data_IF_586416566458
#
_entry.id   IF_586416566458
#
_cell.length_a   1.000
_cell.length_b   1.000
_cell.length_c   1.000
_cell.angle_alpha   90.00
_cell.angle_beta   90.00
_cell.angle_gamma   90.00
#
_symmetry.space_group_name_H-M   'P 1'
#
loop_
_entity.id
_entity.type
_entity.pdbx_description
1 polymer ?
#
# COMPACT_ATOMS: atom_id res chain seq x y z
N UNK A 1 -5.51 -8.47 7.79
CA UNK A 1 -4.54 -8.46 6.77
C UNK A 1 -3.42 -7.88 6.49
N UNK A 2 -2.17 -8.61 5.91
CA UNK A 2 -1.11 -7.87 5.40
C UNK A 2 -1.68 -7.24 4.01
N UNK A 3 -2.50 -8.01 3.46
CA UNK A 3 -2.65 -7.58 2.04
C UNK A 3 -3.62 -5.87 2.41
N UNK A 4 -3.95 -5.82 3.62
CA UNK A 4 -4.77 -4.57 3.50
C UNK A 4 -3.89 -3.25 3.79
N UNK A 5 -2.41 -3.77 4.31
CA UNK A 5 -1.38 -2.34 4.67
C UNK A 5 -1.37 -1.31 3.44
N UNK A 6 -1.54 -2.32 1.88
CA UNK A 6 -0.96 -1.90 0.79
C UNK A 6 0.59 -1.79 0.49
N UNK A 7 1.11 -2.96 0.63
CA UNK A 7 2.50 -2.99 0.23
C UNK A 7 2.26 -3.23 -1.34
N UNK A 8 3.25 -2.24 -2.59
CA UNK A 8 3.36 -2.87 -3.54
C UNK A 8 3.80 -4.38 -4.12
N UNK A 9 4.76 -5.36 -2.92
CA UNK A 9 5.30 -5.75 -3.83
C UNK A 9 5.16 -7.42 -2.68
N UNK A 10 5.46 -8.43 -2.64
CA UNK A 10 5.10 -9.41 -1.68
C UNK A 10 6.37 -10.62 -1.91
N UNK A 11 7.43 -11.15 -1.03
CA UNK A 11 8.24 -11.78 -1.59
C UNK A 11 7.81 -12.47 -0.51
N UNK A 12 7.95 -13.96 -1.30
CA UNK A 12 7.82 -15.57 -0.28
C UNK A 12 8.90 -16.43 -0.79
N UNK A 13 8.85 -17.13 0.08
CA UNK A 13 9.22 -18.77 -0.64
C UNK A 13 8.77 -20.03 -0.71
N UNK A 14 7.21 -20.02 -0.27
CA UNK A 14 5.93 -20.55 -0.78
C UNK A 14 5.63 -21.01 -1.90
N UNK A 15 5.73 -22.28 -2.53
CA UNK A 15 5.32 -22.50 -3.84
C UNK A 15 3.63 -22.18 -3.70
N UNK A 16 2.76 -22.18 -2.77
CA UNK A 16 1.56 -22.48 -2.90
C UNK A 16 0.93 -21.23 -3.16
N UNK A 17 -0.35 -20.85 -3.52
CA UNK A 17 -1.29 -19.91 -3.87
C UNK A 17 -2.29 -19.50 -3.16
N UNK A 18 -1.91 -19.39 -1.61
CA UNK A 18 -2.09 -19.10 -0.83
C UNK A 18 -2.57 -17.29 -0.95
N UNK A 19 -1.64 -16.50 -1.61
CA UNK A 19 -1.55 -15.44 -1.64
C UNK A 19 -2.44 -14.51 -2.32
N UNK A 20 -2.39 -15.13 -4.08
CA UNK A 20 -2.86 -15.48 -4.66
C UNK A 20 -4.31 -15.48 -4.52
N UNK A 21 -4.62 -16.53 -3.85
CA UNK A 21 -6.35 -16.49 -3.84
C UNK A 21 -6.52 -15.55 -2.69
N UNK A 22 -6.15 -15.17 -1.55
CA UNK A 22 -6.37 -14.17 -0.72
C UNK A 22 -6.72 -12.67 -1.65
N UNK A 23 -5.73 -12.52 -2.45
CA UNK A 23 -5.73 -10.96 -3.40
C UNK A 23 -7.17 -11.00 -4.39
N UNK A 24 -7.22 -12.14 -4.85
CA UNK A 24 -8.79 -12.17 -5.79
C UNK A 24 -9.99 -12.16 -4.67
N UNK A 25 -9.72 -12.67 -3.90
CA UNK A 25 -10.95 -12.54 -2.45
C UNK A 25 -11.15 -11.12 -1.74
N UNK A 26 -10.06 -9.96 -2.18
CA UNK A 26 -10.16 -8.99 -1.51
C UNK A 26 -10.74 -8.29 -2.90
N UNK A 27 -11.01 -9.01 -4.15
CA UNK A 27 -11.07 -7.94 -5.22
C UNK A 27 -10.20 -6.90 -6.01
N UNK A 28 -8.86 -7.65 -6.01
CA UNK A 28 -7.77 -6.87 -6.46
C UNK A 28 -7.03 -8.04 -7.39
N UNK A 29 -6.04 -7.30 -8.06
CA UNK A 29 -5.24 -7.98 -9.09
C UNK A 29 -3.76 -8.31 -8.80
N UNK A 30 -3.24 -9.67 -8.60
CA UNK A 30 -1.95 -9.69 -8.65
C UNK A 30 -1.03 -10.03 -10.24
N UNK A 31 0.28 -9.86 -10.24
CA UNK A 31 1.39 -10.70 -11.16
C UNK A 31 2.11 -11.47 -9.89
N UNK A 32 1.90 -12.63 -10.29
CA UNK A 32 2.52 -13.65 -9.95
C UNK A 32 3.80 -14.01 -10.48
N UNK A 33 5.58 -13.88 -10.14
CA UNK A 33 6.35 -13.87 -11.13
C UNK A 33 7.57 -14.86 -10.20
N UNK A 34 8.01 -15.63 -10.95
CA UNK A 34 8.47 -17.00 -10.27
C UNK A 34 9.68 -17.31 -11.08
N UNK A 35 9.59 -16.84 -12.34
CA UNK A 35 10.72 -17.18 -13.54
C UNK A 35 11.54 -15.89 -13.93
N UNK A 36 12.81 -16.40 -14.56
CA UNK A 36 13.01 -14.72 -15.06
C UNK A 36 12.19 -13.94 -15.86
N UNK A 37 11.61 -14.91 -17.18
CA UNK A 37 10.84 -14.23 -17.95
C UNK A 37 9.02 -13.35 -18.02
N UNK A 38 9.44 -13.76 -16.32
CA UNK A 38 7.90 -13.10 -16.14
C UNK A 38 8.49 -11.97 -15.17
N UNK A 39 9.68 -11.28 -15.31
CA UNK A 39 10.17 -10.09 -14.90
C UNK A 39 9.76 -8.82 -15.58
N UNK A 40 9.48 -9.37 -17.22
CA UNK A 40 8.95 -8.29 -17.70
C UNK A 40 7.68 -7.91 -17.86
N UNK A 41 7.12 -8.38 -16.92
CA UNK A 41 5.50 -8.47 -16.38
C UNK A 41 5.35 -7.55 -15.32
N UNK A 42 6.45 -6.80 -14.64
CA UNK A 42 6.08 -6.59 -13.80
C UNK A 42 5.27 -5.23 -13.51
N UNK A 43 4.05 -4.63 -13.38
CA UNK A 43 3.64 -3.96 -12.97
C UNK A 43 3.45 -3.18 -12.07
N UNK A 44 3.96 -1.39 -11.71
CA UNK A 44 3.88 -1.07 -10.16
C UNK A 44 2.37 -0.32 -10.09
N UNK A 45 1.48 -0.32 -11.33
CA UNK A 45 0.13 0.24 -11.41
C UNK A 45 -0.86 -0.76 -11.56
N UNK A 46 -1.75 -0.33 -10.29
CA UNK A 46 -2.95 -1.10 -9.56
C UNK A 46 -2.79 -2.63 -9.48
N UNK A 47 -1.36 -2.86 -9.14
CA UNK A 47 -1.30 -4.32 -8.93
C UNK A 47 -0.31 -4.57 -8.08
N UNK A 48 -0.57 -6.23 -7.03
CA UNK A 48 0.46 -6.10 -6.22
C UNK A 48 1.62 -7.30 -7.05
N UNK A 49 2.83 -7.24 -6.83
CA UNK A 49 3.46 -8.00 -7.78
C UNK A 49 4.18 -8.97 -6.28
N UNK A 50 3.86 -10.31 -7.04
CA UNK A 50 3.97 -11.49 -5.83
C UNK A 50 5.33 -12.60 -6.56
N UNK A 51 6.58 -12.32 -5.35
CA UNK A 51 7.95 -12.55 -6.16
C UNK A 51 8.17 -13.91 -5.34
N UNK A 52 8.09 -15.30 -5.88
CA UNK A 52 8.17 -16.41 -5.43
C UNK A 52 9.83 -16.78 -5.63
N UNK A 53 10.71 -16.73 -4.20
CA UNK A 53 12.01 -16.81 -4.77
C UNK A 53 12.09 -18.46 -4.92
N UNK A 54 11.94 -19.64 -4.63
CA UNK A 54 11.72 -20.77 -4.51
C UNK A 54 11.02 -21.32 -5.41
N UNK A 55 10.12 -20.40 -6.51
CA UNK A 55 9.33 -21.29 -7.67
C UNK A 55 7.80 -21.19 -7.27
N UNK A 56 7.04 -21.90 -7.93
CA UNK A 56 5.62 -22.26 -8.09
C UNK A 56 4.95 -23.56 -8.23
N UNK A 57 4.29 -23.59 -7.47
CA UNK A 57 3.46 -25.14 -7.63
C UNK A 57 2.90 -25.39 -9.09
N UNK A 58 2.68 -24.31 -9.58
CA UNK A 58 2.32 -24.47 -11.18
C UNK A 58 3.67 -25.09 -11.64
N UNK A 59 4.64 -25.10 -12.26
CA UNK A 59 5.90 -24.87 -12.86
C UNK A 59 6.53 -25.86 -11.73
N UNK A 60 6.46 -27.13 -12.05
CA UNK A 60 7.42 -28.25 -10.89
C UNK A 60 8.89 -27.85 -11.97
N UNK A 61 9.12 -27.27 -13.34
CA UNK A 61 10.31 -27.48 -13.25
C UNK A 61 11.81 -26.26 -12.78
N UNK A 62 11.00 -25.75 -12.21
CA UNK A 62 11.33 -24.24 -11.78
C UNK A 62 11.42 -24.13 -10.01
N UNK A 63 11.21 -25.19 -9.51
CA UNK A 63 11.06 -25.06 -8.11
C UNK A 63 12.10 -25.42 -7.50
N UNK A 64 12.83 -24.77 -6.56
CA UNK A 64 14.09 -24.74 -5.82
C UNK A 64 13.96 -25.62 -4.58
N UNK A 65 14.71 -26.98 -4.00
CA UNK A 65 14.01 -27.73 -3.29
C UNK A 65 15.37 -28.32 -2.79
N UNK A 66 16.42 -28.69 -3.26
CA UNK A 66 17.36 -29.49 -3.19
C UNK A 66 18.48 -28.61 -2.78
N UNK A 67 19.45 -29.13 -1.88
CA UNK A 67 20.89 -28.28 -1.73
C UNK A 67 21.54 -27.54 -2.95
N UNK A 68 21.26 -28.67 -3.82
CA UNK A 68 22.03 -27.95 -4.83
C UNK A 68 21.52 -27.46 -5.64
N UNK A 69 19.84 -27.34 -5.71
CA UNK A 69 19.00 -25.94 -6.40
C UNK A 69 19.46 -24.64 -5.84
N UNK A 70 19.99 -24.61 -4.44
CA UNK A 70 20.20 -23.52 -3.47
C UNK A 70 21.82 -23.38 -4.06
N UNK A 71 22.31 -24.63 -3.70
CA UNK A 71 23.74 -23.59 -4.34
C UNK A 71 24.13 -23.41 -5.82
N UNK A 72 23.61 -23.85 -6.56
CA UNK A 72 23.37 -23.44 -7.89
C UNK A 72 21.84 -22.14 -8.41
N UNK A 73 21.77 -21.55 -7.63
CA UNK A 73 20.79 -20.81 -7.56
C UNK A 73 21.49 -19.46 -8.02
N UNK A 74 22.22 -18.56 -7.72
CA UNK A 74 22.85 -17.25 -8.31
C UNK A 74 22.92 -17.74 -9.83
N UNK A 75 23.57 -19.17 -10.65
CA UNK A 75 23.74 -19.50 -11.63
C UNK A 75 22.47 -19.59 -12.88
N UNK A 76 21.34 -20.52 -12.12
CA UNK A 76 20.50 -20.47 -12.87
C UNK A 76 19.34 -19.56 -12.50
N UNK A 77 19.09 -18.44 -11.74
CA UNK A 77 18.33 -17.37 -11.20
C UNK A 77 18.95 -15.84 -11.09
N UNK A 78 20.08 -15.67 -11.92
CA UNK A 78 21.18 -14.48 -11.77
C UNK A 78 20.22 -13.08 -11.44
N UNK A 79 19.32 -13.30 -12.89
CA UNK A 79 18.42 -12.23 -13.23
C UNK A 79 17.70 -11.64 -11.72
N UNK A 80 16.82 -12.99 -11.18
CA UNK A 80 16.21 -12.69 -10.23
C UNK A 80 16.80 -12.34 -8.88
N UNK A 81 17.66 -12.64 -9.17
CA UNK A 81 18.92 -12.46 -7.68
C UNK A 81 18.93 -11.18 -7.59
N UNK A 82 19.21 -10.30 -9.11
CA UNK A 82 19.90 -9.04 -9.07
C UNK A 82 18.78 -7.95 -8.79
N UNK A 83 17.45 -8.75 -9.21
CA UNK A 83 16.39 -7.94 -8.88
C UNK A 83 15.75 -7.92 -7.61
N UNK A 84 15.62 -8.72 -7.29
CA UNK A 84 15.95 -8.91 -5.53
C UNK A 84 17.29 -7.92 -4.84
N UNK A 85 18.33 -8.23 -4.92
CA UNK A 85 19.15 -7.04 -4.61
C UNK A 85 18.83 -5.54 -4.36
N UNK A 86 18.54 -5.35 -5.60
CA UNK A 86 17.78 -3.64 -6.68
C UNK A 86 16.91 -3.34 -5.07
N UNK A 87 15.92 -4.43 -5.04
CA UNK A 87 14.49 -4.17 -4.69
C UNK A 87 14.82 -4.09 -2.83
N UNK A 88 15.78 -4.80 -2.37
CA UNK A 88 16.78 -4.46 -0.83
C UNK A 88 17.17 -3.54 -0.46
N UNK A 89 18.33 -2.87 -1.71
CA UNK A 89 18.94 -1.65 -1.47
C UNK A 89 17.84 -0.44 -1.73
N UNK A 90 16.85 -0.44 -2.97
CA UNK A 90 16.02 0.23 -2.85
C UNK A 90 14.41 0.92 -1.90
N UNK A 91 13.86 -0.39 -1.16
CA UNK A 91 13.09 -0.40 -0.47
C UNK A 91 13.12 -0.83 1.33
N UNK A 92 12.44 -0.88 1.93
CA UNK A 92 12.66 -0.94 3.45
C UNK A 92 11.69 -2.42 3.24
N UNK A 93 12.14 -3.75 3.54
CA UNK A 93 11.66 -4.88 3.87
C UNK A 93 11.41 -4.98 5.26
N UNK A 94 9.53 -5.78 5.36
CA UNK A 94 9.25 -6.41 6.64
C UNK A 94 8.97 -7.58 6.34
N UNK A 95 10.04 -8.37 7.09
CA UNK A 95 10.11 -10.04 7.01
C UNK A 95 8.59 -10.67 8.14
N UNK A 96 7.43 -11.18 7.93
CA UNK A 96 6.58 -12.06 8.52
C UNK A 96 7.13 -13.60 7.95
N UNK A 97 6.75 -14.33 9.38
CA UNK A 97 7.08 -15.47 9.21
C UNK A 97 7.91 -16.11 8.68
N UNK A 98 9.22 -15.29 8.62
CA UNK A 98 10.62 -15.80 7.92
C UNK A 98 11.81 -16.04 9.03
N UNK A 99 11.76 -17.58 8.73
CA UNK A 99 13.47 -18.09 9.50
C UNK A 99 14.35 -18.02 9.26
N UNK A 100 14.67 -16.87 8.24
CA UNK A 100 16.24 -17.02 8.54
C UNK A 100 17.32 -17.95 7.93
N UNK A 101 16.40 -19.24 8.09
CA UNK A 101 17.51 -20.39 7.47
C UNK A 101 17.66 -20.17 6.07
N UNK A 102 17.10 -19.30 5.22
CA UNK A 102 17.49 -19.93 3.75
C UNK A 102 18.62 -18.79 3.14
N UNK A 103 19.64 -19.31 2.69
CA UNK A 103 20.55 -18.47 2.15
C UNK A 103 20.54 -17.72 1.70
N UNK A 104 19.80 -18.05 0.46
CA UNK A 104 19.39 -16.79 -0.62
C UNK A 104 19.74 -15.03 -0.15
N UNK A 105 18.69 -14.78 0.68
CA UNK A 105 18.18 -13.27 0.75
C UNK A 105 19.11 -13.10 1.36
N UNK A 106 19.98 -14.13 2.84
CA UNK A 106 20.83 -13.61 3.68
C UNK A 106 22.07 -13.20 3.33
N UNK A 107 22.10 -13.77 2.45
CA UNK A 107 23.63 -13.64 1.01
C UNK A 107 23.43 -12.38 0.60
N UNK A 108 22.23 -11.97 -0.13
CA UNK A 108 21.76 -10.96 -0.75
C UNK A 108 22.19 -9.27 0.32
N UNK A 109 21.52 -9.57 1.29
CA UNK A 109 21.88 -8.53 2.55
C UNK A 109 23.31 -8.16 2.90
N UNK A 110 24.18 -9.43 3.47
CA UNK A 110 25.21 -9.70 3.34
C UNK A 110 25.71 -8.76 2.63
N UNK A 111 25.76 -9.41 1.07
CA UNK A 111 26.86 -8.22 0.12
C UNK A 111 26.09 -7.29 -0.04
N UNK A 112 24.92 -6.79 0.05
CA UNK A 112 24.72 -4.88 -0.16
C UNK A 112 25.53 -4.25 1.19
N UNK A 113 25.48 -5.14 1.85
CA UNK A 113 26.17 -4.16 3.42
C UNK A 113 27.33 -4.56 3.47
N UNK A 114 28.32 -5.37 2.46
CA UNK A 114 29.54 -5.20 2.38
C UNK A 114 30.03 -3.88 1.98
N UNK A 115 28.91 -3.61 0.74
CA UNK A 115 29.15 -2.78 -0.52
C UNK A 115 28.80 -1.48 0.23
N UNK A 116 27.66 -0.93 1.29
CA UNK A 116 26.98 0.03 1.29
C UNK A 116 27.02 0.54 3.05
N UNK A 117 27.96 -0.05 4.12
CA UNK A 117 27.43 -0.12 5.10
C UNK A 117 26.48 0.36 5.37
N UNK A 118 26.47 1.39 6.59
CA UNK A 118 25.78 1.92 7.65
C UNK A 118 24.54 2.67 6.30
N UNK A 119 24.88 3.23 5.07
CA UNK A 119 24.63 3.53 4.07
C UNK A 119 22.65 2.27 3.48
N UNK A 120 23.19 0.93 4.14
CA UNK A 120 22.34 0.75 3.94
C UNK A 120 20.63 0.52 4.15
N UNK A 121 19.54 0.66 3.59
CA UNK A 121 18.82 0.46 4.41
C UNK A 121 18.47 -0.61 5.55
N UNK A 122 17.41 0.36 6.50
CA UNK A 122 17.19 -0.60 7.71
C UNK A 122 15.38 -1.76 7.20
N UNK A 123 15.17 -2.87 7.46
CA UNK A 123 14.99 -3.81 7.26
C UNK A 123 14.53 -3.66 8.69
N UNK A 124 12.85 -4.54 8.73
CA UNK A 124 12.62 -5.04 9.67
C UNK A 124 11.66 -6.99 9.72
N UNK A 125 12.06 -7.25 10.84
CA UNK A 125 11.00 -8.45 11.15
C UNK A 125 10.33 -8.48 12.01
N UNK A 126 9.47 -9.16 11.94
CA UNK A 126 8.30 -9.44 13.30
C UNK A 126 8.29 -11.07 14.09
N UNK A 127 9.22 -10.75 15.10
CA UNK A 127 9.16 -12.23 15.65
C UNK A 127 8.58 -12.21 17.28
N UNK A 128 8.05 -13.50 17.53
CA UNK A 128 7.82 -14.30 18.65
C UNK A 128 8.96 -13.90 19.71
N UNK A 129 8.86 -13.12 21.05
CA UNK A 129 10.12 -13.51 22.06
C UNK A 129 10.19 -14.91 22.76
N UNK A 130 11.70 -15.17 22.30
CA UNK A 130 11.65 -16.67 23.01
C UNK A 130 12.75 -16.44 24.29
N UNK A 131 12.72 -15.11 24.69
CA UNK A 131 13.45 -14.89 26.05
C UNK A 131 14.59 -15.98 26.36
N UNK A 132 15.49 -16.34 25.63
CA UNK A 132 16.64 -17.29 25.60
C UNK A 132 17.87 -16.00 24.92
N UNK A 133 19.07 -16.35 25.67
CA UNK A 133 20.38 -15.73 25.61
C UNK A 133 20.82 -15.71 23.46
N UNK A 134 20.70 -17.34 23.60
CA UNK A 134 20.43 -17.76 22.28
C UNK A 134 19.85 -16.88 21.12
N UNK A 135 18.69 -16.37 21.33
CA UNK A 135 17.77 -15.88 20.81
C UNK A 135 18.38 -14.23 21.09
N UNK A 136 18.49 -13.68 21.90
CA UNK A 136 19.33 -12.38 21.72
C UNK A 136 20.35 -12.36 20.53
N UNK A 137 21.46 -12.83 21.21
CA UNK A 137 22.45 -12.83 20.26
C UNK A 137 22.42 -13.28 18.53
N UNK A 138 20.70 -14.08 18.33
CA UNK A 138 20.61 -14.13 17.00
C UNK A 138 19.80 -12.78 16.05
N UNK A 139 18.96 -12.05 17.48
CA UNK A 139 18.46 -10.67 16.92
C UNK A 139 19.68 -9.93 16.64
N UNK A 140 20.39 -9.59 17.54
CA UNK A 140 21.68 -9.03 17.38
C UNK A 140 22.79 -9.25 16.14
N UNK A 141 22.80 -10.23 15.65
CA UNK A 141 23.42 -10.75 14.48
C UNK A 141 22.82 -10.42 13.54
N UNK A 142 21.16 -10.41 13.51
CA UNK A 142 20.12 -9.92 12.08
C UNK A 142 20.47 -8.46 12.59
N UNK A 143 20.38 -7.67 12.96
CA UNK A 143 21.03 -6.26 13.51
C UNK A 143 22.01 -5.82 12.67
N UNK A 144 23.50 -6.18 12.98
CA UNK A 144 24.52 -5.77 12.97
C UNK A 144 25.18 -6.36 11.48
N UNK A 145 24.82 -7.51 11.17
CA UNK A 145 25.13 -8.02 9.71
C UNK A 145 24.34 -7.86 8.51
N UNK A 146 22.59 -7.91 9.00
CA UNK A 146 21.90 -7.84 7.71
C UNK A 146 21.32 -6.46 8.06
N UNK A 147 21.45 -5.53 9.12
CA UNK A 147 20.48 -4.17 9.25
C UNK A 147 19.28 -4.76 9.17
N UNK A 148 18.82 -5.86 9.70
CA UNK A 148 17.68 -6.17 10.24
C UNK A 148 16.85 -5.62 11.69
N UNK A 149 16.27 -4.53 12.01
CA UNK A 149 15.96 -4.86 13.35
C UNK A 149 14.48 -5.72 13.67
N UNK A 150 14.60 -6.20 14.19
CA UNK A 150 13.52 -7.48 15.41
C UNK A 150 12.70 -6.72 16.48
N UNK A 151 11.04 -6.65 15.88
CA UNK A 151 10.17 -6.50 16.34
C UNK A 151 9.47 -7.61 16.93
N UNK A 152 9.74 -7.73 18.33
CA UNK A 152 8.76 -8.52 19.28
C UNK A 152 7.33 -8.30 20.19
N UNK A 153 7.04 -9.61 19.37
CA UNK A 153 5.67 -9.73 20.21
C UNK A 153 6.02 -10.83 21.22
N UNK A 154 4.57 -10.83 21.68
CA UNK A 154 4.95 -12.25 22.62
C UNK A 154 4.06 -12.97 22.37
N UNK A 155 3.02 -12.88 21.61
CA UNK A 155 2.05 -13.71 20.71
C UNK A 155 2.15 -13.64 19.32
N UNK A 156 1.57 -14.21 18.48
CA UNK A 156 1.90 -14.02 17.27
C UNK A 156 0.16 -13.12 16.65
N UNK A 157 -0.75 -13.38 17.52
CA UNK A 157 -1.97 -13.01 17.72
C UNK A 157 -1.71 -11.20 17.74
N UNK A 158 -0.72 -10.91 17.69
CA UNK A 158 -0.23 -8.99 18.04
C UNK A 158 -0.16 -8.84 16.82
N UNK A 159 0.15 -9.19 16.05
CA UNK A 159 0.76 -9.01 14.18
C UNK A 159 -0.38 -8.26 13.81
N UNK A 160 -1.06 -9.09 13.23
CA UNK A 160 -2.65 -8.09 12.88
C UNK A 160 -2.91 -6.41 13.29
N UNK A 161 -2.85 -6.88 14.93
CA UNK A 161 -3.17 -5.39 15.37
C UNK A 161 -1.70 -4.07 15.18
N UNK A 162 -0.24 -5.01 14.88
CA UNK A 162 0.62 -4.59 14.46
C UNK A 162 0.96 -3.63 12.89
N UNK A 163 0.01 -4.67 12.29
CA UNK A 163 -0.10 -4.38 10.74
C UNK A 163 -0.95 -3.45 10.54
N UNK A 164 -2.33 -3.59 11.52
CA UNK A 164 -3.56 -2.23 11.39
C UNK A 164 -2.89 -0.86 11.64
N UNK A 165 -1.67 -0.76 12.79
CA UNK A 165 -0.93 0.33 12.94
C UNK A 165 -0.13 0.97 11.86
N UNK A 166 0.50 0.06 11.36
CA UNK A 166 1.26 0.03 10.33
C UNK A 166 0.18 1.04 9.09
N UNK A 167 -0.53 0.28 9.09
CA UNK A 167 -1.70 0.56 7.72
C UNK A 167 -2.39 2.52 8.37
N UNK A 168 -2.83 2.31 9.32
CA UNK A 168 -2.93 3.75 9.78
C UNK A 168 -2.04 4.80 9.20
N UNK A 169 -0.51 4.82 10.16
CA UNK A 169 0.74 5.58 10.12
C UNK A 169 0.64 5.68 8.48
N UNK A 170 0.86 4.66 7.65
CA UNK A 170 0.64 5.22 6.37
C UNK A 170 -0.07 5.89 5.25
N UNK A 171 -1.44 6.06 6.25
CA UNK A 171 -2.53 6.22 5.62
C UNK A 171 -2.32 7.47 6.48
N UNK A 172 -1.72 7.65 6.97
CA UNK A 172 -1.88 9.28 8.41
C UNK A 172 -2.11 9.97 7.13
N UNK A 173 -1.38 10.70 6.61
CA UNK A 173 -1.39 12.09 5.91
C UNK A 173 -2.81 11.83 4.46
N UNK A 174 -3.45 10.87 4.58
CA UNK A 174 -4.89 11.12 3.64
C UNK A 174 -6.08 10.90 4.22
N UNK A 175 -6.88 12.76 3.77
CA UNK A 175 -7.79 12.39 3.80
C UNK A 175 -9.34 12.46 2.83
N UNK A 176 -9.86 11.56 3.16
CA UNK A 176 -11.44 11.46 2.31
C UNK A 176 -12.25 13.02 2.56
N UNK A 177 -12.06 13.44 1.38
CA UNK A 177 -13.29 15.05 1.18
C UNK A 177 -14.69 14.23 0.84
N UNK A 178 -15.39 13.71 1.29
CA UNK A 178 -17.46 13.68 1.13
C UNK A 178 -17.35 14.68 1.69
N UNK A 179 -18.78 15.01 0.39
CA UNK A 179 -19.47 16.01 0.30
C UNK A 179 -20.39 16.24 -1.21
N UNK A 180 -21.63 16.81 -0.94
CA UNK A 180 -22.38 16.85 -2.03
C UNK A 180 -22.66 18.34 -2.10
N UNK A 181 -23.13 19.04 -3.13
CA UNK A 181 -23.30 20.63 -3.53
C UNK A 181 -24.18 20.71 -4.43
N UNK A 182 -25.38 21.34 -4.15
CA UNK A 182 -26.47 21.78 -5.32
C UNK A 182 -26.83 23.31 -5.07
N UNK A 183 -26.20 24.24 -5.77
CA UNK A 183 -26.51 25.59 -5.66
C UNK A 183 -27.79 25.98 -6.09
N UNK A 184 -28.85 26.63 -4.94
CA UNK A 184 -29.63 27.79 -5.52
C UNK A 184 -29.62 29.01 -6.30
N UNK A 185 -28.21 29.89 -5.90
CA UNK A 185 -27.95 31.32 -6.32
C UNK A 185 -26.08 30.71 -6.78
N UNK A 186 -25.98 32.00 -7.59
CA UNK A 186 -23.88 32.17 -7.58
C UNK A 186 -23.31 32.90 -6.64
N UNK A 187 -24.01 32.86 -5.42
CA UNK A 187 -23.46 33.54 -4.23
C UNK A 187 -23.38 32.48 -3.73
N UNK A 188 -24.02 31.38 -3.42
CA UNK A 188 -23.63 29.99 -3.04
C UNK A 188 -22.75 29.14 -3.30
N UNK A 189 -22.50 28.96 -4.69
CA UNK A 189 -21.88 28.12 -5.72
C UNK A 189 -20.44 29.11 -5.43
N UNK A 190 -20.11 30.26 -5.30
CA UNK A 190 -19.03 30.85 -5.32
C UNK A 190 -18.72 30.78 -4.11
N UNK A 191 -19.27 30.63 -2.84
CA UNK A 191 -18.95 30.44 -1.82
C UNK A 191 -18.25 28.99 -1.36
N UNK A 192 -19.33 27.91 -1.95
CA UNK A 192 -18.76 26.18 -1.71
C UNK A 192 -17.33 26.29 -2.34
N UNK A 193 -16.96 27.13 -3.74
CA UNK A 193 -15.90 26.85 -4.80
C UNK A 193 -14.62 27.64 -3.69
N UNK A 194 -14.78 28.74 -2.73
CA UNK A 194 -13.93 29.97 -2.06
C UNK A 194 -13.73 28.61 -0.96
N UNK A 195 -14.57 28.04 -0.67
CA UNK A 195 -14.43 27.09 0.76
C UNK A 195 -13.58 25.91 0.21
N UNK A 196 -13.86 25.35 -0.75
CA UNK A 196 -13.24 24.34 -1.23
C UNK A 196 -11.75 24.29 -1.71
N UNK A 197 -11.45 26.23 -2.32
CA UNK A 197 -10.45 26.51 -2.73
C UNK A 197 -9.71 26.37 -1.51
N UNK A 198 -9.99 26.92 0.01
CA UNK A 198 -9.15 27.63 1.10
C UNK A 198 -8.68 26.07 1.82
N UNK A 199 -9.46 24.95 1.35
CA UNK A 199 -9.50 23.47 2.19
C UNK A 199 -8.51 23.10 1.66
N UNK A 200 -8.36 22.74 0.00
CA UNK A 200 -7.62 22.45 -0.88
C UNK A 200 -6.39 22.68 -0.54
N UNK A 201 -6.02 23.78 -0.71
CA UNK A 201 -4.64 24.67 -0.73
C UNK A 201 -3.87 24.03 0.60
N UNK A 202 -4.78 24.06 1.79
CA UNK A 202 -4.00 24.50 3.38
C UNK A 202 -3.55 22.88 3.67
N UNK A 203 -4.98 21.64 2.81
CA UNK A 203 -4.46 20.40 2.92
C UNK A 203 -3.08 20.06 2.19
N UNK A 204 -2.76 20.81 1.40
CA UNK A 204 -1.96 20.37 0.08
C UNK A 204 -0.62 20.78 1.12
N UNK A 205 -0.20 22.21 1.13
CA UNK A 205 0.34 22.97 1.92
C UNK A 205 0.89 22.27 3.58
N UNK A 206 -0.04 21.52 4.13
CA UNK A 206 0.27 21.18 4.92
C UNK A 206 0.67 19.60 4.93
N UNK A 207 0.74 19.31 3.90
CA UNK A 207 1.48 17.35 2.96
C UNK A 207 0.64 16.52 3.41
N UNK A 208 -1.04 16.91 3.23
CA UNK A 208 -1.74 16.10 3.35
C UNK A 208 -2.21 15.50 1.41
N UNK A 209 -2.72 14.28 1.55
CA UNK A 209 -3.21 13.67 0.19
C UNK A 209 -4.30 13.86 0.30
N UNK A 210 -5.34 14.39 -0.42
CA UNK A 210 -6.83 14.02 -0.82
C UNK A 210 -7.78 12.95 -1.61
N UNK A 211 -7.76 12.05 -0.70
CA UNK A 211 -8.85 11.01 -1.35
C UNK A 211 -10.52 11.63 -1.52
N UNK A 212 -11.06 11.65 -2.55
CA UNK A 212 -12.52 12.09 -2.76
C UNK A 212 -13.22 11.05 -4.18
N UNK A 213 -14.47 10.47 -3.53
CA UNK A 213 -15.79 9.99 -4.38
C UNK A 213 -16.22 10.89 -5.49
N UNK A 214 -15.63 12.14 -5.73
CA UNK A 214 -15.84 13.68 -7.16
C UNK A 214 -17.95 13.36 -6.72
N UNK A 215 -18.17 13.69 -5.16
CA UNK A 215 -19.39 14.42 -5.51
C UNK A 215 -19.79 16.10 -5.96
N UNK A 216 -20.98 16.00 -6.11
CA UNK A 216 -21.34 16.63 -6.84
C UNK A 216 -20.70 18.09 -6.20
N UNK A 217 -20.51 19.13 -7.58
CA UNK A 217 -19.73 20.04 -7.31
C UNK A 217 -18.46 19.79 -6.35
N UNK A 218 -18.44 19.61 -5.23
CA UNK A 218 -17.28 19.79 -4.04
C UNK A 218 -16.53 18.95 -4.66
N UNK A 219 -16.30 17.58 -5.15
CA UNK A 219 -15.47 16.42 -5.19
C UNK A 219 -14.44 17.42 -6.82
N UNK A 220 -15.53 18.10 -7.73
CA UNK A 220 -14.85 19.13 -9.01
C UNK A 220 -14.30 19.89 -8.27
N UNK A 221 -14.77 21.23 -7.43
CA UNK A 221 -14.22 22.00 -7.12
C UNK A 221 -12.74 21.65 -6.53
N UNK A 222 -12.49 21.04 -5.35
CA UNK A 222 -11.54 20.06 -4.82
C UNK A 222 -10.68 19.09 -5.41
N UNK A 223 -10.98 18.33 -6.75
CA UNK A 223 -9.70 18.24 -7.32
C UNK A 223 -9.14 19.55 -8.38
N UNK A 224 -9.90 20.25 -8.88
CA UNK A 224 -9.58 21.50 -9.64
C UNK A 224 -8.92 22.31 -8.80
N UNK A 225 -9.04 22.58 -7.92
CA UNK A 225 -7.83 23.55 -6.89
C UNK A 225 -6.85 22.53 -6.78
N UNK A 226 -6.65 21.21 -6.12
CA UNK A 226 -5.55 20.85 -5.87
C UNK A 226 -5.37 20.36 -6.89
N UNK A 227 -5.31 19.85 -8.11
CA UNK A 227 -4.56 19.68 -9.02
C UNK A 227 -4.02 20.83 -9.96
N UNK A 228 -4.56 21.88 -10.10
CA UNK A 228 -4.26 23.56 -10.06
C UNK A 228 -2.80 23.85 -8.76
N UNK A 229 -3.01 23.39 -7.75
CA UNK A 229 -2.16 23.90 -6.58
C UNK A 229 -0.59 22.80 -6.75
N UNK A 230 -0.80 21.67 -6.83
CA UNK A 230 0.12 20.61 -7.12
C UNK A 230 0.93 21.05 -9.00
N UNK A 231 0.37 21.42 -9.84
CA UNK A 231 0.93 21.89 -11.08
C UNK A 231 1.75 23.13 -10.66
N UNK A 232 0.82 23.87 -10.19
CA UNK A 232 1.71 25.62 -10.40
C UNK A 232 3.08 25.62 -9.67
N UNK A 233 2.79 24.57 -8.35
CA UNK A 233 3.87 24.75 -7.26
C UNK A 233 4.54 23.21 -7.04
N UNK A 234 4.81 22.70 -8.34
CA UNK A 234 5.62 21.51 -8.43
C UNK A 234 5.66 20.80 -7.07
N UNK A 235 4.71 20.19 -6.60
CA UNK A 235 4.57 20.05 -5.43
C UNK A 235 4.46 17.93 -5.29
N UNK A 236 5.19 17.34 -6.28
CA UNK A 236 5.21 15.88 -6.19
C UNK A 236 4.37 15.09 -7.54
N UNK A 237 4.11 14.25 -7.18
CA UNK A 237 3.04 13.36 -8.06
C UNK A 237 1.81 13.62 -8.00
N UNK A 238 0.79 14.56 -8.76
CA UNK A 238 -0.82 14.32 -8.83
C UNK A 238 -1.18 13.05 -8.50
N UNK A 239 -0.99 11.53 -8.96
CA UNK A 239 -1.16 10.71 -9.12
C UNK A 239 -1.13 10.03 -7.04
N UNK A 240 0.14 10.19 -6.57
CA UNK A 240 0.16 10.50 -5.27
C UNK A 240 -0.34 11.59 -4.26
N UNK A 241 -0.74 12.32 -4.46
CA UNK A 241 -1.40 13.56 -3.71
C UNK A 241 -2.97 13.38 -3.22
N UNK A 242 -3.54 13.03 -4.46
CA UNK A 242 -5.01 13.26 -5.04
C UNK A 242 -5.60 12.19 -5.83
N UNK A 243 -6.02 11.22 -5.03
CA UNK A 243 -6.77 9.87 -5.26
C UNK A 243 -8.48 10.03 -5.85
N UNK A 244 -8.75 9.93 -6.75
CA UNK A 244 -9.67 10.40 -7.66
C UNK A 244 -10.53 8.85 -7.59
N UNK A 245 -11.47 8.69 -7.06
CA UNK A 245 -13.09 7.58 -7.37
C UNK A 245 -14.15 7.57 -7.45
N UNK A 246 -14.08 8.08 -8.67
CA UNK A 246 -15.90 8.74 -9.10
C UNK A 246 -17.09 7.85 -8.95
N UNK A 247 -17.95 7.81 -8.51
CA UNK A 247 -18.88 7.08 -8.61
C UNK A 247 -19.71 6.85 -9.73
N UNK A 248 -19.61 5.77 -10.01
CA UNK A 248 -20.14 4.82 -11.17
C UNK A 248 -22.08 5.64 -11.64
N UNK A 249 -22.47 5.93 -12.37
CA UNK A 249 -23.81 6.76 -12.82
C UNK A 249 -25.21 5.64 -12.61
N UNK A 250 -24.81 4.22 -12.44
CA UNK A 250 -25.85 3.65 -11.86
C UNK A 250 -25.09 2.53 -10.89
N UNK A 251 -25.03 2.58 -9.95
CA UNK A 251 -24.68 1.12 -8.50
C UNK A 251 -26.53 1.15 -8.23
N UNK A 252 -26.17 -0.76 -7.36
CA UNK A 252 -27.01 -1.05 -6.79
C UNK A 252 -26.89 -0.26 -5.00
N UNK A 253 -27.72 -0.61 -4.14
CA UNK A 253 -27.22 -0.05 -2.82
C UNK A 253 -26.22 -0.75 -2.27
N UNK A 254 -25.65 -2.05 -2.11
CA UNK A 254 -24.67 -2.61 -2.20
C UNK A 254 -23.41 -2.44 -2.59
N UNK A 255 -23.22 -1.90 -4.43
CA UNK A 255 -22.22 -1.63 -4.98
C UNK A 255 -21.68 -0.32 -4.18
N UNK A 256 -22.51 0.37 -4.18
CA UNK A 256 -22.68 1.69 -3.86
C UNK A 256 -22.00 1.97 -1.93
N UNK A 257 -22.35 0.58 -0.91
CA UNK A 257 -21.88 0.62 0.24
C UNK A 257 -20.30 0.46 -0.04
N UNK A 258 -20.26 -0.85 -0.79
CA UNK A 258 -18.78 -1.28 -0.72
C UNK A 258 -17.75 -0.32 -1.44
N UNK A 259 -18.57 0.84 -2.40
CA UNK A 259 -17.29 1.85 -2.94
C UNK A 259 -17.16 2.64 -2.07
N UNK A 260 -18.06 3.39 -0.83
CA UNK A 260 -17.84 3.82 0.18
C UNK A 260 -17.07 3.37 1.22
N UNK A 261 -17.03 2.11 1.63
CA UNK A 261 -15.57 1.75 2.76
C UNK A 261 -14.49 1.76 1.78
N UNK A 262 -14.31 1.08 -0.17
CA UNK A 262 -13.51 1.30 -0.56
C UNK A 262 -12.52 2.95 0.02
N UNK A 263 -13.56 3.66 -0.43
CA UNK A 263 -13.14 5.56 -0.28
C UNK A 263 -12.08 5.66 1.24
N UNK A 264 -13.02 5.33 2.24
CA UNK A 264 -12.98 5.31 3.20
C UNK A 264 -11.48 4.72 4.08
N UNK A 265 -11.40 3.52 3.77
CA UNK A 265 -10.48 2.79 3.93
C UNK A 265 -8.99 2.90 3.05
N UNK A 266 -9.31 4.27 2.59
CA UNK A 266 -7.82 4.81 2.07
C UNK A 266 -7.53 5.75 2.37
N UNK A 267 -7.83 6.19 3.41
CA UNK A 267 -7.80 7.43 4.24
C UNK A 267 -7.95 7.38 5.61
N UNK A 268 -7.23 8.14 6.69
CA UNK A 268 -6.76 8.06 8.10
C UNK A 268 -8.16 9.16 8.52
N UNK A 269 -8.46 10.12 7.86
CA UNK A 269 -9.39 11.37 8.53
C UNK A 269 -10.54 11.39 7.60
N UNK A 270 -11.56 11.96 7.59
CA UNK A 270 -12.67 12.17 6.74
C UNK A 270 -13.16 13.76 6.83
N UNK A 271 -13.57 14.70 6.04
CA UNK A 271 -14.18 16.06 6.28
C UNK A 271 -15.41 15.81 5.17
N UNK A 272 -16.43 16.11 5.87
CA UNK A 272 -17.69 15.70 5.56
C UNK A 272 -18.22 17.41 5.10
N UNK A 273 -18.59 17.56 3.51
CA UNK A 273 -18.38 18.96 3.52
C UNK A 273 -20.43 18.64 2.91
N UNK A 274 -20.99 19.68 3.52
CA UNK A 274 -23.03 20.10 2.74
C UNK A 274 -23.62 18.71 3.02
N UNK A 275 -23.23 18.54 1.86
CA UNK A 275 -24.59 17.07 1.81
C UNK A 275 -25.68 17.63 1.43
N UNK A 276 -25.96 18.18 0.97
CA UNK A 276 -27.34 18.83 0.15
C UNK A 276 -27.48 18.68 -1.76
N UNK A 277 -28.45 18.08 -1.64
CA UNK A 277 -28.79 17.89 -3.16
C UNK A 277 -30.41 18.89 -3.47
N UNK A 278 -30.98 19.36 -4.46
CA UNK A 278 -31.95 19.89 -4.98
C UNK A 278 -33.06 18.99 -5.71
N UNK A 279 -34.35 18.76 -4.86
CA UNK A 279 -34.92 17.75 -5.76
C UNK A 279 -36.24 18.50 -5.53
N UNK A 280 -37.05 18.70 -7.01
CA UNK A 280 -38.55 19.18 -7.01
C UNK A 280 -38.23 20.86 -6.89
N UNK A 281 -37.23 21.76 -6.44
CA UNK A 281 -36.71 22.70 -6.36
C UNK A 281 -36.44 23.19 -4.87
N UNK A 282 -36.27 21.80 -3.58
CA UNK A 282 -36.66 21.86 -2.81
C UNK A 282 -35.23 21.02 -2.29
N UNK A 283 -34.50 21.98 -1.32
CA UNK A 283 -33.25 21.44 -0.61
C UNK A 283 -33.23 19.97 0.35
N UNK A 284 -32.70 18.68 -0.28
CA UNK A 284 -33.09 17.63 0.86
C UNK A 284 -31.86 17.31 0.80
N UNK A 285 -31.50 16.56 2.23
CA UNK A 285 -29.98 16.03 2.70
C UNK A 285 -29.59 14.93 2.33
N UNK A 286 -28.19 14.66 1.28
CA UNK A 286 -27.67 13.81 0.70
C UNK A 286 -27.81 12.40 1.71
N UNK A 287 -28.75 11.35 1.18
CA UNK A 287 -28.71 9.95 2.23
C UNK A 287 -26.71 9.80 2.31
N UNK A 288 -25.83 9.57 1.24
CA UNK A 288 -24.86 9.19 0.90
C UNK A 288 -23.77 9.78 2.01
N UNK A 289 -23.77 11.22 1.94
CA UNK A 289 -23.09 12.39 3.27
C UNK A 289 -23.60 11.86 4.70
N UNK A 290 -24.63 10.97 4.84
CA UNK A 290 -25.41 10.50 5.74
C UNK A 290 -24.95 9.07 6.48
N UNK A 291 -24.64 8.61 5.45
CA UNK A 291 -24.38 6.98 5.69
C UNK A 291 -22.90 6.71 5.75
N UNK A 292 -21.96 7.35 5.22
CA UNK A 292 -20.55 7.59 5.53
C UNK A 292 -20.02 8.11 6.97
#
# INVERSE_FOLDING_TARGET
SILNVGFKSIWTTNYDKIIENNIIKLNAYSNTIFDEKDLVNISWQNRINIFKLNGDISNLNNIVITQNDIDNYQNNHALFLTFLKRELVTNTFIFIGYSFNDNIVLSALAEINQYLGESSNTHYTIMKNKHTEEFKMFIEDLEKRYHIKTVLVEEYSEIPFLLDKLKKRILDNNVFISGSFEYLSSAEDAFAYSLCKSLGEQLIDSNYNIVTGFGRNIGYYISGVVTQKIINNNIGNIEERLIMRPFAHIMTAEEDTKFRKLLINNANSTIYMFGQHIKNGQSENSRGTLEE
#
